data_IF_931505637478
#
_entry.id   IF_931505637478
#
_cell.length_a   1.000
_cell.length_b   1.000
_cell.length_c   1.000
_cell.angle_alpha   90.00
_cell.angle_beta   90.00
_cell.angle_gamma   90.00
#
_symmetry.space_group_name_H-M   'P 1'
#
loop_
_entity.id
_entity.type
_entity.pdbx_description
1 polymer ?
#
# COMPACT_ATOMS: atom_id res chain seq x y z
N UNK A 1 12.09 -1.52 9.49
CA UNK A 1 11.71 -0.54 8.42
C UNK A 1 10.78 0.34 9.18
N UNK A 2 9.64 -0.45 10.21
CA UNK A 2 8.84 0.19 11.36
C UNK A 2 9.70 1.27 12.35
N UNK A 3 10.82 0.90 12.82
CA UNK A 3 11.72 1.55 14.02
C UNK A 3 11.75 2.89 13.63
N UNK A 4 12.25 3.04 11.97
CA UNK A 4 12.93 4.49 11.51
C UNK A 4 11.48 5.05 10.88
N UNK A 5 9.86 4.52 11.04
CA UNK A 5 8.84 5.60 10.58
C UNK A 5 8.63 6.07 11.94
N UNK A 6 9.05 5.04 13.51
CA UNK A 6 8.49 5.29 14.48
C UNK A 6 9.40 6.40 14.83
N UNK A 7 10.83 6.37 14.50
CA UNK A 7 11.65 7.68 14.64
C UNK A 7 11.67 8.76 14.16
N UNK A 8 10.82 8.75 12.91
CA UNK A 8 10.72 9.89 12.12
C UNK A 8 9.42 10.56 12.67
N UNK A 9 8.23 9.94 12.88
CA UNK A 9 7.50 10.28 14.01
C UNK A 9 7.86 10.75 15.40
N UNK A 10 8.64 10.77 16.06
CA UNK A 10 9.49 11.14 17.05
C UNK A 10 9.82 12.45 16.83
N UNK A 11 10.74 12.42 15.86
CA UNK A 11 11.14 13.53 15.22
C UNK A 11 10.15 14.55 15.06
N UNK A 12 9.05 14.48 14.23
CA UNK A 12 8.41 15.20 13.72
C UNK A 12 7.40 15.61 15.06
N UNK A 13 6.94 15.37 16.28
CA UNK A 13 6.88 15.45 17.50
C UNK A 13 7.38 16.65 18.60
N UNK A 14 8.79 16.01 18.31
CA UNK A 14 9.99 17.16 18.57
C UNK A 14 10.24 18.58 18.16
N UNK A 15 9.91 18.62 16.64
CA UNK A 15 9.88 19.59 16.37
C UNK A 15 8.60 20.25 16.08
N UNK A 16 7.48 19.83 16.70
CA UNK A 16 6.14 20.32 16.76
C UNK A 16 5.54 20.74 15.23
N UNK A 17 5.64 19.84 14.46
CA UNK A 17 5.45 20.28 12.81
C UNK A 17 3.51 19.80 13.01
N UNK A 18 3.59 18.75 13.56
CA UNK A 18 2.40 17.85 13.73
C UNK A 18 1.21 18.71 13.69
N UNK A 19 1.37 19.78 14.72
CA UNK A 19 0.43 20.84 15.22
C UNK A 19 0.40 22.18 14.32
N UNK A 20 -0.98 22.66 13.92
CA UNK A 20 -0.90 24.43 13.61
C UNK A 20 0.02 25.22 14.65
N UNK A 21 0.65 26.31 14.36
CA UNK A 21 1.51 27.05 15.99
C UNK A 21 0.14 28.32 16.07
N UNK A 22 0.19 28.02 17.39
CA UNK A 22 -1.07 28.87 17.78
C UNK A 22 -0.55 29.72 18.97
N UNK A 23 -0.30 30.77 18.65
CA UNK A 23 0.34 31.97 19.70
C UNK A 23 -0.21 31.80 21.19
N UNK A 24 -1.04 31.11 21.68
CA UNK A 24 -1.61 30.91 23.18
C UNK A 24 -1.46 29.10 23.12
N UNK A 25 -0.65 28.49 22.53
CA UNK A 25 -0.13 26.95 22.78
C UNK A 25 0.10 26.72 23.81
N UNK A 26 -0.35 26.10 25.13
CA UNK A 26 0.18 26.17 26.24
C UNK A 26 1.25 24.69 26.25
N UNK A 27 0.88 24.27 25.29
CA UNK A 27 2.08 23.39 24.43
C UNK A 27 4.00 23.72 24.78
N UNK A 28 3.79 24.67 23.85
CA UNK A 28 5.02 25.53 23.38
C UNK A 28 5.56 26.04 24.52
N UNK A 29 4.76 26.40 25.37
CA UNK A 29 5.61 27.15 26.60
C UNK A 29 5.93 26.10 27.77
N UNK A 30 5.40 24.95 27.71
CA UNK A 30 5.82 24.07 28.87
C UNK A 30 7.20 23.35 27.94
N UNK A 31 6.62 23.40 26.89
CA UNK A 31 7.92 22.44 26.16
C UNK A 31 9.30 23.35 25.99
N UNK A 32 9.01 24.34 25.19
CA UNK A 32 9.91 25.60 25.37
C UNK A 32 10.89 25.82 26.37
N UNK A 33 10.19 26.08 27.67
CA UNK A 33 10.19 26.22 29.53
C UNK A 33 11.38 24.67 29.51
N UNK A 34 11.00 23.69 29.34
CA UNK A 34 11.51 22.56 29.61
C UNK A 34 13.26 22.51 28.99
N UNK A 35 12.78 22.52 27.23
CA UNK A 35 14.08 22.81 26.64
C UNK A 35 15.43 24.07 27.15
N UNK A 36 14.58 25.25 27.55
CA UNK A 36 15.46 26.02 27.65
C UNK A 36 16.19 26.16 29.35
N UNK A 37 15.57 25.34 29.63
CA UNK A 37 16.10 24.78 31.13
C UNK A 37 17.35 23.28 30.50
N UNK A 38 17.34 22.86 29.86
CA UNK A 38 18.47 22.09 29.12
C UNK A 38 19.43 23.30 28.13
N UNK A 39 19.40 24.23 27.76
CA UNK A 39 19.97 25.30 27.36
C UNK A 39 20.23 24.90 25.98
N UNK A 40 18.91 24.58 25.52
CA UNK A 40 18.45 24.43 23.71
C UNK A 40 17.69 26.34 24.03
N UNK A 41 17.91 26.95 22.90
CA UNK A 41 17.47 27.96 21.86
C UNK A 41 16.18 28.02 22.26
N UNK A 42 15.51 29.61 21.70
CA UNK A 42 13.82 29.49 21.17
C UNK A 42 13.80 29.57 19.77
N UNK A 43 13.54 28.32 19.29
CA UNK A 43 12.90 27.96 17.85
C UNK A 43 11.80 29.03 17.30
N UNK A 44 11.67 29.51 16.65
CA UNK A 44 10.41 30.40 15.73
C UNK A 44 9.52 29.18 15.12
N UNK A 45 8.20 28.77 15.18
CA UNK A 45 7.77 28.00 15.14
C UNK A 45 7.07 28.48 13.81
N UNK A 46 7.73 29.46 12.53
CA UNK A 46 7.56 29.36 11.46
C UNK A 46 8.01 28.37 10.64
N UNK A 47 6.88 27.32 10.39
CA UNK A 47 7.52 26.47 9.74
C UNK A 47 7.61 27.19 8.02
N UNK A 48 9.03 26.50 7.22
CA UNK A 48 9.19 26.77 6.22
C UNK A 48 8.46 25.97 5.19
N UNK A 49 9.43 25.90 3.99
CA UNK A 49 8.83 24.81 3.26
C UNK A 49 9.44 23.25 3.13
N UNK A 50 10.35 23.42 3.90
CA UNK A 50 11.02 22.00 3.73
C UNK A 50 10.72 21.54 5.15
N UNK A 51 9.67 22.09 6.22
CA UNK A 51 9.60 21.83 7.35
C UNK A 51 7.99 20.94 6.65
N UNK A 52 7.37 21.82 5.76
CA UNK A 52 5.65 21.06 5.01
C UNK A 52 6.18 19.93 4.10
N UNK A 53 6.92 19.82 3.77
CA UNK A 53 7.77 18.53 2.88
C UNK A 53 7.85 17.62 4.08
N UNK A 54 8.82 17.70 4.64
CA UNK A 54 9.10 16.75 5.88
C UNK A 54 7.55 16.13 6.29
N UNK A 55 6.73 17.08 7.00
CA UNK A 55 5.67 16.90 7.23
C UNK A 55 4.58 15.97 6.36
N UNK A 56 4.37 16.34 5.27
CA UNK A 56 3.69 15.60 4.26
C UNK A 56 4.19 14.26 3.63
N UNK A 57 5.39 14.15 3.67
CA UNK A 57 6.30 13.20 3.40
C UNK A 57 5.88 11.90 4.94
N UNK A 58 6.18 12.52 6.18
CA UNK A 58 6.02 12.09 6.97
C UNK A 58 4.58 10.81 7.15
N UNK A 59 3.50 12.02 6.62
CA UNK A 59 2.30 11.67 6.51
C UNK A 59 2.10 10.22 5.83
N UNK A 60 2.38 10.76 4.61
CA UNK A 60 2.84 9.92 2.80
C UNK A 60 3.22 8.48 3.69
N UNK A 61 4.55 8.34 4.38
CA UNK A 61 5.16 7.23 4.32
C UNK A 61 4.50 6.29 5.58
N UNK A 62 4.36 7.29 6.64
CA UNK A 62 3.25 6.20 7.73
C UNK A 62 1.93 6.32 6.90
N UNK A 63 1.00 6.62 6.47
CA UNK A 63 -0.08 6.22 5.55
C UNK A 63 0.09 5.17 4.56
N UNK A 64 1.40 5.01 3.74
CA UNK A 64 1.50 3.75 3.25
C UNK A 64 1.82 2.62 4.11
N UNK A 65 2.37 3.08 5.00
CA UNK A 65 2.80 1.74 5.94
C UNK A 65 2.22 0.82 6.93
N UNK A 66 1.11 2.00 6.96
CA UNK A 66 -0.20 1.76 7.53
C UNK A 66 -1.29 1.13 6.62
N UNK A 67 -1.33 1.05 5.50
CA UNK A 67 -2.15 0.42 4.65
C UNK A 67 -2.05 -0.68 4.29
N UNK A 68 -0.76 -0.96 3.82
CA UNK A 68 0.38 -2.08 3.48
C UNK A 68 0.50 -2.93 4.55
N UNK A 69 1.16 -2.55 5.57
CA UNK A 69 1.74 -3.59 6.82
C UNK A 69 0.85 -3.24 7.67
N UNK A 70 0.45 -1.95 8.16
CA UNK A 70 -0.99 -2.38 9.27
C UNK A 70 -0.42 -2.07 10.49
N UNK A 71 0.76 -1.93 10.62
CA UNK A 71 1.11 -2.23 12.26
C UNK A 71 1.68 -0.73 12.67
N UNK A 72 1.29 0.27 11.74
CA UNK A 72 1.61 1.58 12.51
C UNK A 72 0.51 2.27 12.31
N UNK A 73 -0.11 3.69 13.18
CA UNK A 73 -1.04 3.85 12.94
C UNK A 73 -0.52 5.51 12.04
N UNK A 74 -1.25 5.44 10.59
CA UNK A 74 -0.80 7.04 10.26
C UNK A 74 -0.98 8.21 10.97
N UNK A 75 0.07 9.02 10.59
CA UNK A 75 -0.89 10.21 10.71
C UNK A 75 -1.98 10.57 10.13
N UNK A 76 -2.91 11.03 11.04
CA UNK A 76 -4.24 11.60 10.86
C UNK A 76 -4.16 12.71 9.41
N UNK A 77 -5.08 12.51 8.57
CA UNK A 77 -5.08 13.94 7.85
C UNK A 77 -6.02 14.93 8.33
N UNK A 78 -5.47 16.13 8.65
CA UNK A 78 -6.03 17.43 9.13
C UNK A 78 -6.19 18.03 8.42
N UNK A 79 -6.53 19.42 8.88
CA UNK A 79 -6.75 20.97 8.13
C UNK A 79 -5.28 21.52 8.10
N UNK A 80 -4.16 21.28 9.00
CA UNK A 80 -2.70 21.95 8.65
C UNK A 80 -2.35 21.15 7.51
N UNK A 81 -2.19 19.71 7.53
CA UNK A 81 -1.99 19.02 6.73
C UNK A 81 -2.17 19.65 5.31
N UNK A 82 -3.33 19.32 5.20
CA UNK A 82 -4.39 20.49 3.90
C UNK A 82 -3.89 21.79 3.76
N UNK A 83 -3.40 22.87 4.99
CA UNK A 83 -2.96 23.71 4.37
C UNK A 83 -1.44 23.29 3.91
N UNK A 84 -0.66 22.93 4.87
CA UNK A 84 0.72 22.49 4.34
C UNK A 84 0.49 22.44 2.86
N UNK A 85 -0.54 21.72 1.88
CA UNK A 85 -0.56 20.90 0.46
C UNK A 85 -0.40 22.48 0.13
N UNK A 86 -1.72 23.29 0.67
CA UNK A 86 -1.96 24.29 -0.26
C UNK A 86 -0.81 25.31 -0.49
N UNK A 87 -0.44 25.60 0.49
CA UNK A 87 1.43 26.84 0.30
C UNK A 87 2.31 25.75 -0.77
N UNK A 88 2.73 24.70 -0.79
CA UNK A 88 3.64 24.17 -1.38
C UNK A 88 2.90 24.39 -2.74
N UNK A 89 1.88 24.02 -3.13
CA UNK A 89 1.17 24.10 -4.39
C UNK A 89 1.20 25.94 -4.88
N UNK A 90 0.79 26.72 -4.01
CA UNK A 90 0.87 28.01 -4.01
C UNK A 90 2.32 29.05 -5.12
N UNK A 91 3.40 28.06 -3.76
CA UNK A 91 4.57 28.17 -3.80
C UNK A 91 5.78 28.14 -5.33
N UNK A 92 5.06 26.43 -5.37
CA UNK A 92 5.32 25.84 -6.69
C UNK A 92 7.40 25.90 -6.27
N UNK A 93 8.20 26.05 -5.79
CA UNK A 93 9.41 26.26 -5.81
C UNK A 93 10.32 24.78 -6.13
N UNK A 94 9.73 23.18 -6.07
CA UNK A 94 10.33 22.43 -6.61
C UNK A 94 9.37 21.88 -7.35
N UNK A 95 9.26 20.79 -8.71
CA UNK A 95 8.86 20.64 -9.50
C UNK A 95 8.22 18.71 -8.70
N UNK A 96 8.79 18.49 -8.08
CA UNK A 96 8.49 17.59 -7.20
C UNK A 96 8.10 17.54 -6.32
N UNK A 97 7.30 18.45 -5.61
CA UNK A 97 6.38 19.17 -4.80
C UNK A 97 4.80 18.39 -5.40
N UNK A 98 4.97 18.89 -6.48
CA UNK A 98 3.24 18.29 -7.73
C UNK A 98 3.39 16.99 -7.41
N UNK A 99 3.85 15.93 -7.39
CA UNK A 99 4.27 14.52 -6.84
C UNK A 99 3.88 14.10 -5.47
N UNK A 100 4.64 14.84 -4.98
CA UNK A 100 4.63 14.71 -3.57
C UNK A 100 2.86 15.44 -3.16
N UNK A 101 2.32 16.72 -3.17
CA UNK A 101 0.57 16.91 -3.29
C UNK A 101 -0.34 15.83 -3.83
N UNK A 102 0.40 14.77 -5.04
CA UNK A 102 -0.80 13.95 -5.13
C UNK A 102 -0.90 12.54 -4.94
N UNK A 103 0.53 12.57 -3.94
CA UNK A 103 0.60 11.43 -3.35
C UNK A 103 -0.19 11.74 -2.07
N UNK A 104 0.07 12.32 -1.71
CA UNK A 104 -0.46 12.83 0.07
C UNK A 104 -2.34 12.76 -0.16
N UNK A 105 -3.29 13.69 -1.44
CA UNK A 105 -4.23 13.76 -1.73
C UNK A 105 -4.84 12.00 -1.83
N UNK A 106 -3.94 11.20 -2.69
CA UNK A 106 -4.32 9.44 -2.71
C UNK A 106 -4.31 8.98 -1.38
N UNK A 107 -3.39 9.20 -0.69
CA UNK A 107 -2.97 8.41 0.83
C UNK A 107 -4.27 8.68 1.25
N UNK A 108 -4.85 10.21 1.55
CA UNK A 108 -5.93 10.18 2.09
C UNK A 108 -7.37 9.43 1.81
N UNK A 109 -6.82 9.60 0.26
CA UNK A 109 -7.99 8.44 -0.38
C UNK A 109 -8.37 7.45 -0.16
N UNK A 110 -7.18 6.72 0.62
CA UNK A 110 -6.90 5.08 1.06
C UNK A 110 -7.05 5.18 2.22
N UNK A 111 -6.55 6.15 2.99
CA UNK A 111 -7.36 5.80 4.71
C UNK A 111 -9.20 5.76 5.30
N UNK A 112 -9.59 7.13 4.03
CA UNK A 112 -11.13 6.71 3.64
C UNK A 112 -11.37 5.00 3.18
N UNK A 113 -10.51 4.80 2.41
CA UNK A 113 -11.20 3.70 2.23
C UNK A 113 -10.67 2.37 3.25
N UNK A 114 -10.00 2.35 3.98
CA UNK A 114 -9.94 1.84 5.13
C UNK A 114 -10.56 1.93 6.29
N UNK A 115 -11.45 3.11 6.24
CA UNK A 115 -12.66 3.58 7.33
C UNK A 115 -13.58 2.57 7.21
N UNK A 116 -14.03 2.73 5.23
CA UNK A 116 -15.33 2.05 5.09
C UNK A 116 -15.41 0.16 5.30
N UNK A 117 -13.85 0.31 4.60
CA UNK A 117 -13.93 -1.30 4.99
C UNK A 117 -12.86 -1.66 6.03
N UNK A 118 -12.89 -2.08 7.41
CA UNK A 118 -12.18 -2.28 8.14
C UNK A 118 -11.57 -3.84 7.74
N UNK A 119 -10.80 -4.30 7.45
CA UNK A 119 -10.45 -5.52 7.20
C UNK A 119 -9.69 -6.03 8.15
N UNK A 120 -8.91 -5.31 9.32
CA UNK A 120 -8.98 -5.79 10.70
C UNK A 120 -9.65 -6.08 12.05
N UNK A 121 -11.35 -5.30 11.67
CA UNK A 121 -12.05 -5.92 12.67
C UNK A 121 -13.35 -5.90 11.92
N UNK A 122 -13.38 -7.29 11.23
CA UNK A 122 -15.08 -8.04 10.14
C UNK A 122 -15.82 -7.55 11.33
N UNK A 123 -15.58 -7.92 12.30
CA UNK A 123 -16.82 -7.66 13.32
C UNK A 123 -17.01 -6.26 14.11
N UNK A 124 -16.04 -5.34 13.62
CA UNK A 124 -16.16 -3.78 14.67
C UNK A 124 -17.56 -3.46 13.95
N UNK A 125 -17.87 -2.60 14.49
CA UNK A 125 -19.39 -1.42 14.18
C UNK A 125 -19.43 -1.28 12.69
N UNK A 126 -19.95 -1.82 11.89
CA UNK A 126 -19.74 -1.26 10.77
C UNK A 126 -20.58 0.36 10.86
N UNK A 127 -19.55 1.36 10.47
CA UNK A 127 -19.36 2.78 11.05
C UNK A 127 -20.41 3.47 9.99
N UNK A 128 -21.13 2.28 8.72
CA UNK A 128 -22.01 3.05 8.25
C UNK A 128 -23.02 2.29 7.91
N UNK A 129 -24.45 2.91 7.65
CA UNK A 129 -25.77 2.52 7.24
C UNK A 129 -25.78 2.32 5.98
N UNK A 130 -25.14 2.89 4.93
CA UNK A 130 -24.93 2.38 4.03
C UNK A 130 -24.68 1.45 3.15
N UNK A 131 -25.10 0.81 1.75
CA UNK A 131 -24.59 -0.04 1.56
C UNK A 131 -22.81 0.11 0.80
N UNK A 132 -22.11 -1.06 1.38
CA UNK A 132 -20.22 -0.99 0.75
C UNK A 132 -20.36 -0.49 -0.91
N UNK A 133 -21.42 -0.65 -1.54
CA UNK A 133 -21.68 -0.96 -3.22
C UNK A 133 -21.51 0.37 -3.26
N UNK A 134 -22.32 1.72 -2.52
CA UNK A 134 -22.25 3.22 -2.92
C UNK A 134 -21.08 3.84 -2.08
N UNK A 135 -20.12 3.59 -0.85
CA UNK A 135 -19.10 3.65 -0.81
C UNK A 135 -17.90 3.60 -1.93
N UNK A 136 -18.08 2.39 -2.12
CA UNK A 136 -17.24 2.03 -3.62
C UNK A 136 -17.76 2.84 -4.49
N UNK A 137 -18.59 3.02 -5.16
CA UNK A 137 -18.82 3.83 -6.38
C UNK A 137 -18.34 5.42 -5.95
N UNK A 138 -18.83 5.71 -5.09
CA UNK A 138 -18.27 7.05 -4.26
C UNK A 138 -16.79 7.33 -4.49
N UNK A 139 -15.97 6.16 -4.20
CA UNK A 139 -14.81 7.05 -3.86
C UNK A 139 -14.08 6.11 -4.76
N UNK A 140 -14.35 5.43 -5.91
CA UNK A 140 -13.79 5.22 -6.89
C UNK A 140 -14.13 6.11 -8.16
N UNK A 141 -15.15 7.06 -8.08
CA UNK A 141 -15.53 8.57 -8.89
C UNK A 141 -13.91 9.58 -8.01
N UNK A 142 -14.03 9.52 -6.44
CA UNK A 142 -13.20 10.52 -6.48
C UNK A 142 -11.64 10.17 -6.57
N UNK A 143 -11.16 8.57 -6.96
CA UNK A 143 -9.80 8.30 -7.23
C UNK A 143 -9.65 8.76 -8.85
N UNK A 144 -11.19 8.95 -9.79
CA UNK A 144 -11.02 8.73 -11.23
C UNK A 144 -10.68 10.17 -11.11
N UNK A 145 -11.75 11.23 -10.04
CA UNK A 145 -11.23 12.56 -10.39
C UNK A 145 -9.80 13.25 -10.09
N UNK A 146 -9.27 12.31 -9.02
CA UNK A 146 -8.07 12.67 -8.89
C UNK A 146 -6.99 12.33 -9.70
N UNK A 147 -7.28 11.23 -10.40
CA UNK A 147 -6.16 11.00 -11.72
C UNK A 147 -6.18 11.83 -12.33
N UNK A 148 -7.42 12.38 -13.09
CA UNK A 148 -7.51 13.22 -14.21
C UNK A 148 -7.00 14.45 -13.94
N UNK A 149 -7.17 15.08 -12.45
CA UNK A 149 -6.97 16.20 -12.15
C UNK A 149 -5.35 16.31 -12.38
N UNK A 150 -4.07 14.98 -12.11
CA UNK A 150 -3.01 15.30 -11.83
C UNK A 150 -2.31 15.08 -13.31
N UNK A 151 -2.42 16.56 -14.04
CA UNK A 151 -1.98 16.09 -15.33
C UNK A 151 -0.30 16.72 -14.75
N UNK A 152 0.21 15.90 -16.08
CA UNK A 152 1.62 15.74 -16.19
C UNK A 152 2.19 14.48 -15.95
N UNK A 153 1.53 13.85 -14.71
CA UNK A 153 1.65 12.55 -14.23
C UNK A 153 0.96 11.51 -14.66
N UNK A 154 0.68 11.17 -15.91
CA UNK A 154 -0.04 10.20 -16.28
C UNK A 154 0.59 9.04 -17.34
N UNK A 155 1.98 9.57 -16.85
CA UNK A 155 3.08 8.54 -18.27
C UNK A 155 4.28 7.93 -16.50
N UNK A 156 3.71 9.07 -15.48
CA UNK A 156 4.91 8.60 -14.50
C UNK A 156 4.14 7.28 -13.52
N UNK A 157 5.43 6.50 -13.78
CA UNK A 157 5.67 4.94 -13.00
C UNK A 157 5.31 4.75 -12.15
N UNK A 158 5.63 5.92 -10.77
CA UNK A 158 5.40 6.11 -9.79
C UNK A 158 4.08 6.17 -9.44
N UNK A 159 3.20 7.48 -9.85
CA UNK A 159 2.13 7.74 -9.78
C UNK A 159 1.06 6.86 -9.84
N UNK A 160 1.66 6.56 -11.00
CA UNK A 160 0.39 4.88 -11.78
C UNK A 160 0.79 3.71 -10.69
N UNK A 161 1.70 3.07 -9.92
CA UNK A 161 1.82 2.00 -8.98
C UNK A 161 0.63 3.13 -8.38
N UNK A 162 0.77 3.63 -7.37
CA UNK A 162 0.05 4.29 -6.49
C UNK A 162 -1.49 4.45 -6.55
N UNK A 163 -2.02 4.87 -7.91
CA UNK A 163 -3.21 4.46 -8.27
C UNK A 163 -4.10 3.22 -8.26
N UNK A 164 -3.16 2.47 -9.17
CA UNK A 164 -4.00 1.18 -9.36
C UNK A 164 -3.71 0.36 -7.97
N UNK A 165 -2.65 0.51 -6.84
CA UNK A 165 -2.54 0.03 -5.33
C UNK A 165 -3.76 0.68 -4.69
N UNK A 166 -3.93 1.79 -4.88
CA UNK A 166 -5.46 2.61 -4.27
C UNK A 166 -6.60 2.28 -4.97
N UNK A 167 -6.55 1.85 -6.23
CA UNK A 167 -7.98 0.99 -6.70
C UNK A 167 -7.86 -0.46 -6.15
N UNK A 168 -6.62 -1.01 -5.99
CA UNK A 168 -6.62 -2.27 -5.56
C UNK A 168 -7.51 -2.66 -3.85
N UNK A 169 -6.99 -1.55 -3.12
CA UNK A 169 -7.52 -1.11 -1.89
C UNK A 169 -8.99 -1.12 -1.39
N UNK A 170 -9.70 -0.41 -2.80
CA UNK A 170 -11.17 0.35 -2.85
C UNK A 170 -11.87 -1.30 -3.55
N UNK A 171 -10.94 -2.20 -4.13
CA UNK A 171 -11.76 -3.23 -4.40
C UNK A 171 -11.64 -4.89 -3.72
N UNK A 172 -10.74 -5.00 -3.35
CA UNK A 172 -10.11 -6.06 -2.40
C UNK A 172 -11.27 -6.15 -1.37
N UNK A 173 -12.32 -5.46 -1.23
CA UNK A 173 -13.78 -5.13 -0.91
C UNK A 173 -14.74 -6.59 -1.03
N UNK A 174 -13.98 -6.39 -2.64
CA UNK A 174 -14.91 -7.83 -3.00
C UNK A 174 -14.57 -9.41 -2.49
N UNK A 175 -13.42 -9.29 -2.15
CA UNK A 175 -12.58 -10.52 -1.36
C UNK A 175 -13.08 -10.90 -0.34
N UNK A 176 -14.04 -9.99 0.89
CA UNK A 176 -14.08 -10.60 2.08
C UNK A 176 -15.79 -10.56 2.56
N UNK A 177 -16.02 -11.50 2.40
CA UNK A 177 -17.66 -11.98 2.63
C UNK A 177 -18.75 -10.93 3.49
N UNK A 178 -17.77 -10.97 4.82
CA UNK A 178 -18.61 -9.68 5.56
C UNK A 178 -19.00 -8.50 5.11
N UNK A 179 -18.34 -8.12 4.33
CA UNK A 179 -18.47 -6.69 3.68
C UNK A 179 -20.70 -6.86 3.04
N UNK A 180 -20.64 -8.32 2.76
CA UNK A 180 -21.25 -8.75 1.06
C UNK A 180 -22.81 -9.39 2.06
N UNK A 181 -22.43 -10.10 3.16
CA UNK A 181 -23.13 -11.01 3.85
C UNK A 181 -24.62 -10.22 3.87
N UNK A 182 -24.92 -9.27 4.18
CA UNK A 182 -25.78 -8.47 4.47
C UNK A 182 -26.76 -8.15 2.77
N UNK A 183 -25.89 -8.58 2.38
CA UNK A 183 -26.70 -7.67 0.18
C UNK A 183 -26.76 -9.13 -0.55
N UNK A 184 -26.24 -10.72 -0.04
CA UNK A 184 -26.08 -11.92 -0.64
C UNK A 184 -27.47 -12.66 -0.80
N UNK A 185 -28.75 -12.16 -0.03
CA UNK A 185 -29.66 -12.78 -0.36
C UNK A 185 -30.58 -12.07 -2.13
N UNK A 186 -29.53 -10.96 -2.42
CA UNK A 186 -30.37 -10.49 -3.48
C UNK A 186 -29.20 -10.84 -5.07
N UNK A 187 -29.95 -11.36 -5.81
CA UNK A 187 -29.13 -11.50 -7.21
C UNK A 187 -28.06 -10.35 -7.63
N UNK A 188 -28.56 -8.91 -7.57
CA UNK A 188 -27.61 -7.91 -8.04
C UNK A 188 -26.76 -7.83 -7.14
N UNK A 189 -26.34 -8.12 -5.81
CA UNK A 189 -25.51 -7.95 -5.33
C UNK A 189 -24.23 -8.35 -5.39
N UNK A 190 -24.20 -9.84 -5.50
CA UNK A 190 -23.55 -11.11 -6.08
C UNK A 190 -23.01 -10.54 -7.42
N UNK A 191 -23.94 -9.67 -8.28
CA UNK A 191 -23.23 -9.30 -9.43
C UNK A 191 -22.16 -8.32 -9.48
N UNK A 192 -22.75 -7.47 -8.36
CA UNK A 192 -21.53 -6.35 -8.11
C UNK A 192 -20.56 -6.57 -7.09
N UNK A 193 -20.81 -8.09 -6.66
CA UNK A 193 -19.51 -8.35 -5.74
C UNK A 193 -18.38 -8.72 -6.80
N UNK A 194 -18.87 -9.32 -7.92
CA UNK A 194 -18.15 -9.97 -8.90
C UNK A 194 -17.49 -8.80 -9.66
N UNK A 195 -18.52 -8.34 -9.98
CA UNK A 195 -18.11 -7.14 -11.09
C UNK A 195 -16.26 -6.02 -10.20
N UNK A 196 -16.86 -5.77 -8.91
CA UNK A 196 -15.53 -5.41 -7.93
C UNK A 196 -14.43 -6.34 -7.65
N UNK A 197 -14.76 -7.62 -7.38
CA UNK A 197 -13.33 -8.53 -7.78
C UNK A 197 -12.77 -8.53 -9.04
N UNK A 198 -13.68 -8.28 -10.51
CA UNK A 198 -13.13 -8.13 -11.45
C UNK A 198 -12.30 -6.92 -11.76
N UNK A 199 -12.81 -6.08 -11.26
CA UNK A 199 -12.12 -4.60 -11.07
C UNK A 199 -10.61 -4.36 -10.34
N UNK A 200 -11.24 -5.37 -8.95
CA UNK A 200 -9.81 -5.73 -8.57
C UNK A 200 -8.76 -6.31 -9.61
N UNK A 201 -9.21 -7.16 -9.94
CA UNK A 201 -8.30 -8.37 -11.00
C UNK A 201 -7.60 -7.09 -12.30
N UNK A 202 -8.20 -6.33 -12.53
CA UNK A 202 -7.75 -5.58 -13.30
C UNK A 202 -6.60 -4.59 -13.29
N UNK A 203 -6.78 -4.09 -11.85
CA UNK A 203 -6.05 -2.81 -11.02
C UNK A 203 -5.07 -3.49 -11.04
N UNK A 204 -4.83 -4.63 -10.48
CA UNK A 204 -3.65 -5.51 -10.46
C UNK A 204 -2.80 -5.58 -11.45
N UNK A 205 -3.61 -6.33 -12.53
CA UNK A 205 -2.91 -6.48 -14.21
C UNK A 205 -2.17 -5.08 -14.60
N UNK A 206 -2.77 -4.18 -14.15
CA UNK A 206 -2.18 -2.89 -14.43
C UNK A 206 -1.29 -2.68 -14.01
N UNK A 207 -1.13 -2.72 -12.66
CA UNK A 207 -0.21 -2.25 -11.41
C UNK A 207 0.90 -3.13 -12.17
N UNK A 208 0.91 -4.37 -12.12
CA UNK A 208 1.84 -5.48 -12.63
C UNK A 208 2.44 -4.71 -13.91
N UNK A 209 1.92 -4.76 -14.91
CA UNK A 209 2.17 -4.02 -16.38
C UNK A 209 2.62 -2.53 -16.16
N UNK A 210 2.60 -1.80 -15.45
CA UNK A 210 3.17 -0.48 -15.01
C UNK A 210 4.86 -0.86 -14.38
N UNK A 211 4.54 -1.96 -13.13
CA UNK A 211 5.87 -2.57 -13.00
C UNK A 211 6.79 -2.85 -13.63
N UNK A 212 6.47 -3.79 -14.40
CA UNK A 212 7.69 -4.31 -15.77
C UNK A 212 7.89 -3.07 -16.89
N UNK A 213 7.06 -2.17 -17.18
CA UNK A 213 7.39 -1.40 -17.78
C UNK A 213 8.48 0.19 -17.09
N UNK A 214 8.51 -0.23 -16.07
CA UNK A 214 9.69 1.26 -15.13
C UNK A 214 11.24 0.49 -15.51
N UNK A 215 11.80 1.49 -16.34
CA UNK A 215 13.47 1.58 -16.52
C UNK A 215 14.11 1.08 -14.96
N UNK A 216 15.45 -0.07 -15.28
CA UNK A 216 16.15 -0.33 -14.37
C UNK A 216 16.27 0.70 -13.39
N UNK A 217 17.09 2.01 -13.72
CA UNK A 217 17.30 3.13 -12.96
C UNK A 217 16.09 3.22 -11.34
N UNK A 218 15.26 3.51 -12.26
CA UNK A 218 13.67 3.83 -11.47
C UNK A 218 13.41 2.75 -10.27
N UNK A 219 13.62 0.99 -10.66
CA UNK A 219 13.48 0.35 -9.89
C UNK A 219 14.75 0.06 -8.70
N UNK A 220 15.78 0.47 -8.86
CA UNK A 220 17.33 0.46 -8.18
C UNK A 220 16.74 1.45 -7.41
N UNK A 221 16.28 2.63 -7.60
CA UNK A 221 15.63 3.41 -6.77
C UNK A 221 14.32 3.71 -5.99
N UNK A 222 13.91 2.93 -6.30
CA UNK A 222 12.29 2.56 -6.22
C UNK A 222 12.52 2.47 -3.86
N UNK A 223 11.16 2.90 -3.88
CA UNK A 223 11.11 3.62 -2.36
C UNK A 223 10.50 2.45 -1.36
N UNK A 224 10.37 2.28 -0.52
CA UNK A 224 9.92 1.33 0.09
C UNK A 224 8.55 1.32 -0.14
N UNK A 225 7.98 2.60 0.06
CA UNK A 225 6.65 2.17 -0.29
C UNK A 225 6.46 1.52 -1.31
N UNK A 226 6.90 2.10 -3.38
CA UNK A 226 6.64 0.76 -3.98
C UNK A 226 7.02 -0.72 -3.90
N UNK A 227 7.80 -0.72 -3.08
CA UNK A 227 7.94 -2.24 -2.49
C UNK A 227 6.72 -2.67 -1.76
N UNK A 228 6.15 -2.15 -0.73
CA UNK A 228 5.24 -2.36 0.01
C UNK A 228 4.35 -2.63 -0.92
N UNK A 229 3.87 -1.97 -2.20
CA UNK A 229 2.79 -1.57 -3.03
C UNK A 229 2.51 -3.12 -4.05
N UNK A 230 4.00 -3.34 -4.10
CA UNK A 230 4.34 -4.29 -4.98
C UNK A 230 3.53 -5.71 -4.25
N UNK A 231 4.15 -6.08 -3.25
CA UNK A 231 3.96 -6.89 -2.52
C UNK A 231 2.81 -7.49 -1.98
N UNK A 232 1.93 -6.42 -1.52
CA UNK A 232 0.24 -5.77 -1.33
C UNK A 232 -0.33 -6.62 -2.88
N UNK A 233 0.11 -6.09 -3.73
CA UNK A 233 -0.36 -6.36 -5.45
C UNK A 233 -0.01 -7.78 -5.55
N UNK A 234 0.88 -8.58 -5.20
CA UNK A 234 0.93 -9.85 -5.32
C UNK A 234 0.25 -10.35 -4.39
N UNK A 235 0.04 -10.02 -3.05
CA UNK A 235 -1.16 -10.90 -2.38
C UNK A 235 -2.35 -10.25 -2.68
N UNK A 236 -2.64 -9.72 -3.27
CA UNK A 236 -4.29 -9.91 -3.68
C UNK A 236 -4.42 -10.04 -5.13
N UNK A 237 -3.34 -10.41 -6.06
CA UNK A 237 -3.48 -11.22 -6.85
C UNK A 237 -3.57 -12.31 -6.95
N UNK A 238 -2.69 -12.97 -5.71
CA UNK A 238 -2.97 -14.91 -5.11
C UNK A 238 -4.02 -15.25 -4.70
N UNK A 239 -5.02 -13.93 -3.91
CA UNK A 239 -5.81 -14.35 -3.41
C UNK A 239 -7.24 -14.51 -4.42
N UNK A 240 -6.72 -13.47 -5.61
CA UNK A 240 -7.94 -13.46 -6.82
C UNK A 240 -7.87 -14.81 -7.57
N UNK A 241 -6.56 -15.62 -7.65
CA UNK A 241 -6.18 -16.46 -8.47
C UNK A 241 -6.73 -18.06 -7.35
N UNK A 242 -7.33 -17.74 -6.19
CA UNK A 242 -7.21 -18.75 -5.47
C UNK A 242 -8.73 -18.95 -4.55
N UNK A 243 -9.18 -17.76 -5.22
CA UNK A 243 -10.70 -17.46 -4.39
C UNK A 243 -12.07 -18.44 -4.50
N UNK A 244 -12.69 -18.60 -3.82
CA UNK A 244 -13.89 -19.33 -4.22
C UNK A 244 -15.27 -19.40 -3.85
N UNK A 245 -15.01 -18.07 -4.58
CA UNK A 245 -16.38 -16.99 -4.45
C UNK A 245 -17.38 -17.92 -5.19
N UNK A 246 -18.61 -17.87 -4.96
CA UNK A 246 -20.11 -18.43 -5.87
C UNK A 246 -20.15 -17.30 -6.81
N UNK A 247 -19.77 -18.25 -7.79
CA UNK A 247 -20.01 -17.35 -10.05
C UNK A 247 -18.49 -16.93 -10.35
N UNK A 248 -17.83 -16.63 -9.14
CA UNK A 248 -16.51 -16.20 -9.26
C UNK A 248 -15.44 -17.72 -10.30
N UNK A 249 -15.06 -16.98 -11.48
CA UNK A 249 -14.53 -18.42 -12.39
C UNK A 249 -13.04 -18.21 -12.74
N UNK A 250 -12.44 -19.27 -11.37
CA UNK A 250 -10.96 -19.08 -11.30
C UNK A 250 -10.37 -19.20 -12.63
N UNK A 251 -10.31 -20.18 -13.19
CA UNK A 251 -9.45 -20.73 -14.69
C UNK A 251 -9.77 -19.94 -15.49
N UNK A 252 -10.73 -18.92 -15.81
CA UNK A 252 -11.13 -17.89 -16.47
C UNK A 252 -10.37 -16.87 -16.01
N UNK A 253 -9.56 -16.74 -14.68
CA UNK A 253 -8.89 -15.45 -14.01
C UNK A 253 -7.47 -15.74 -14.13
N UNK A 254 -7.11 -17.42 -13.85
CA UNK A 254 -5.61 -17.85 -14.22
C UNK A 254 -5.33 -17.44 -16.01
N UNK A 255 -6.65 -17.69 -16.76
CA UNK A 255 -5.97 -17.13 -18.17
C UNK A 255 -6.01 -16.01 -18.60
N UNK A 256 -6.47 -14.80 -17.69
CA UNK A 256 -7.02 -13.89 -17.99
C UNK A 256 -5.04 -13.22 -17.35
N UNK A 257 -4.66 -13.88 -16.57
CA UNK A 257 -4.37 -13.40 -15.19
C UNK A 257 -2.79 -14.46 -14.74
N UNK A 258 -1.97 -14.61 -15.66
CA UNK A 258 -0.97 -15.91 -15.49
C UNK A 258 0.01 -15.83 -14.60
N UNK A 259 -0.37 -16.22 -12.62
CA UNK A 259 0.17 -15.12 -11.98
C UNK A 259 1.81 -15.63 -11.97
N UNK A 260 2.23 -17.15 -12.66
CA UNK A 260 3.23 -17.90 -12.32
C UNK A 260 4.05 -17.08 -13.71
N UNK A 261 3.93 -16.80 -14.34
CA UNK A 261 4.32 -16.10 -15.17
C UNK A 261 4.69 -14.76 -15.06
N UNK A 262 3.41 -13.57 -14.34
CA UNK A 262 4.02 -12.75 -13.26
C UNK A 262 4.85 -12.83 -12.55
N UNK A 263 4.98 -13.81 -11.87
CA UNK A 263 5.77 -13.76 -10.14
C UNK A 263 7.74 -13.81 -11.27
N UNK A 264 7.89 -14.88 -12.28
CA UNK A 264 8.82 -15.08 -12.93
C UNK A 264 9.14 -13.23 -13.99
N UNK A 265 8.43 -12.60 -14.35
CA UNK A 265 9.00 -11.31 -14.74
C UNK A 265 8.96 -10.30 -14.17
N UNK A 266 8.36 -11.04 -12.43
CA UNK A 266 8.59 -9.51 -11.81
C UNK A 266 10.11 -9.81 -11.28
N UNK A 267 10.48 -11.15 -10.97
CA UNK A 267 11.65 -11.63 -10.60
C UNK A 267 12.89 -11.29 -11.46
N UNK A 268 12.75 -11.29 -12.83
CA UNK A 268 13.48 -10.88 -13.79
C UNK A 268 13.66 -9.07 -13.88
N UNK A 269 12.46 -8.85 -13.62
CA UNK A 269 12.62 -7.19 -13.64
C UNK A 269 13.68 -6.72 -12.58
N UNK A 270 13.42 -7.33 -11.28
CA UNK A 270 14.37 -6.80 -10.02
C UNK A 270 15.77 -7.32 -10.36
N UNK A 271 16.11 -8.10 -11.50
CA UNK A 271 17.29 -8.64 -11.94
C UNK A 271 18.13 -7.88 -12.46
N UNK A 272 17.15 -6.88 -13.43
CA UNK A 272 17.82 -5.40 -14.13
C UNK A 272 17.92 -4.63 -13.51
N UNK A 273 17.28 -4.11 -12.49
CA UNK A 273 17.25 -2.98 -11.33
C UNK A 273 18.88 -3.67 -10.82
N UNK A 274 18.76 -4.65 -10.41
CA UNK A 274 20.21 -5.53 -9.72
C UNK A 274 21.13 -5.28 -10.44
N UNK A 275 21.51 -4.91 -11.52
CA UNK A 275 21.94 -5.06 -12.58
C UNK A 275 22.91 -3.55 -13.04
N UNK A 276 21.65 -3.19 -13.17
CA UNK A 276 22.17 -1.68 -13.24
C UNK A 276 22.87 -1.15 -11.84
N UNK A 277 22.65 -1.10 -10.68
CA UNK A 277 22.71 -1.25 -9.15
C UNK A 277 24.71 -1.25 -9.59
N UNK A 278 25.04 -2.38 -9.75
CA UNK A 278 26.67 -3.09 -10.10
C UNK A 278 27.45 -2.37 -11.10
N UNK A 279 26.55 -1.60 -11.81
CA UNK A 279 27.08 -1.18 -13.42
C UNK A 279 27.57 0.38 -12.56
N UNK A 280 26.75 1.06 -11.96
CA UNK A 280 26.54 2.27 -11.21
C UNK A 280 26.99 3.16 -10.11
N UNK A 281 26.51 2.22 -9.39
CA UNK A 281 26.69 2.66 -7.47
C UNK A 281 27.55 1.57 -7.22
N UNK A 282 27.86 0.37 -7.25
CA UNK A 282 28.37 -0.66 -6.77
C UNK A 282 29.30 -1.12 -7.43
N UNK A 283 30.88 -0.57 -7.87
CA UNK A 283 31.85 -1.60 -8.27
C UNK A 283 32.63 -2.13 -7.43
N UNK A 284 32.39 -2.41 -6.46
CA UNK A 284 33.33 -3.28 -5.37
C UNK A 284 32.69 -3.91 -4.10
N UNK A 285 31.13 -3.59 -3.91
CA UNK A 285 30.77 -4.02 -2.73
C UNK A 285 29.18 -5.08 -3.69
N UNK A 286 29.25 -6.58 -3.06
CA UNK A 286 28.43 -7.58 -3.15
C UNK A 286 27.01 -6.84 -3.63
N UNK A 287 26.14 -7.56 -4.52
CA UNK A 287 24.70 -6.92 -5.13
C UNK A 287 24.28 -6.33 -3.61
N UNK A 288 22.84 -5.51 -4.01
CA UNK A 288 22.48 -4.82 -3.48
C UNK A 288 21.34 -6.10 -2.71
N UNK A 289 21.68 -6.31 -0.66
CA UNK A 289 21.04 -7.40 -0.36
C UNK A 289 19.50 -7.47 -0.34
N UNK A 290 19.00 -6.35 -0.33
CA UNK A 290 17.29 -5.99 -0.36
C UNK A 290 16.65 -6.45 -1.59
N UNK A 291 17.69 -6.03 -2.57
CA UNK A 291 16.65 -6.56 -4.37
C UNK A 291 16.77 -8.41 -4.01
N UNK A 292 17.83 -8.35 -3.56
CA UNK A 292 18.28 -9.91 -3.60
C UNK A 292 17.46 -10.63 -2.99
N UNK A 293 17.16 -10.23 -1.63
CA UNK A 293 16.41 -10.65 -0.41
C UNK A 293 14.89 -11.02 -1.13
N UNK A 294 13.95 -9.57 -1.79
CA UNK A 294 13.09 -9.43 -2.37
C UNK A 294 13.31 -10.74 -3.16
N UNK A 295 13.79 -10.79 -4.19
CA UNK A 295 13.59 -12.15 -5.17
C UNK A 295 13.54 -13.00 -4.76
N UNK A 296 14.25 -13.43 -3.52
CA UNK A 296 14.79 -14.74 -3.28
C UNK A 296 13.21 -14.98 -2.50
N UNK A 297 12.41 -14.09 -1.66
CA UNK A 297 11.16 -14.10 -1.24
C UNK A 297 10.11 -14.25 -2.58
N UNK A 298 10.32 -13.73 -3.53
CA UNK A 298 9.22 -13.99 -4.57
C UNK A 298 9.33 -15.30 -5.45
N UNK A 299 10.39 -15.74 -5.62
CA UNK A 299 10.97 -17.63 -5.96
C UNK A 299 10.13 -18.26 -5.10
N UNK A 300 10.38 -17.88 -3.85
CA UNK A 300 9.57 -19.35 -3.12
C UNK A 300 8.45 -19.35 -3.37
N UNK A 301 7.90 -18.00 -2.73
CA UNK A 301 6.08 -18.05 -3.70
C UNK A 301 5.73 -18.50 -4.67
N UNK A 302 6.53 -18.46 -5.33
CA UNK A 302 6.63 -18.58 -7.00
C UNK A 302 6.55 -20.87 -6.72
N UNK A 303 7.39 -21.05 -6.35
CA UNK A 303 7.61 -22.48 -5.96
C UNK A 303 6.23 -23.03 -5.44
N UNK A 304 6.19 -22.27 -4.17
CA UNK A 304 4.99 -22.87 -3.76
C UNK A 304 3.62 -22.84 -3.89
N UNK A 305 3.47 -21.48 -4.68
CA UNK A 305 1.82 -21.37 -5.40
C UNK A 305 1.96 -22.22 -6.38
N UNK A 306 2.96 -22.47 -7.46
CA UNK A 306 3.47 -23.71 -8.88
C UNK A 306 2.78 -25.48 -7.91
N UNK A 307 3.28 -25.22 -6.72
CA UNK A 307 3.61 -26.59 -5.94
C UNK A 307 1.96 -26.83 -5.37
N UNK A 308 0.81 -25.75 -5.43
CA UNK A 308 -0.20 -25.84 -4.37
C UNK A 308 -1.36 -26.14 -5.44
N UNK A 309 -1.14 -25.17 -7.11
CA UNK A 309 -2.01 -25.15 -7.85
C UNK A 309 -2.96 -26.63 -8.11
N UNK A 310 -1.75 -27.52 -8.29
CA UNK A 310 -2.27 -29.37 -9.28
C UNK A 310 -2.46 -29.91 -7.95
N UNK A 311 -2.65 -29.36 -6.47
CA UNK A 311 -3.32 -30.24 -5.49
C UNK A 311 -4.61 -30.12 -4.89
N UNK A 312 -5.26 -28.61 -5.29
CA UNK A 312 -6.44 -27.91 -5.37
C UNK A 312 -7.56 -28.67 -6.65
N UNK A 313 -6.90 -28.92 -7.50
CA UNK A 313 -7.33 -29.63 -8.64
C UNK A 313 -7.86 -30.88 -8.37
N UNK A 314 -7.01 -31.59 -7.31
CA UNK A 314 -6.79 -33.40 -7.35
C UNK A 314 -7.68 -33.54 -5.96
N UNK A 315 -7.93 -33.09 -4.92
CA UNK A 315 -9.33 -33.08 -4.25
C UNK A 315 -9.96 -32.13 -3.72
N UNK A 316 -11.24 -32.71 -3.89
CA UNK A 316 -12.27 -32.00 -3.75
C UNK A 316 -13.00 -32.05 -2.22
N UNK A 317 -12.81 -32.59 -1.09
CA UNK A 317 -13.24 -32.45 -0.03
C UNK A 317 -12.12 -32.45 1.68
N UNK A 318 -11.15 -31.93 1.36
CA UNK A 318 -10.20 -32.07 2.35
C UNK A 318 -9.88 -30.77 2.73
N UNK A 319 -9.90 -30.29 4.31
CA UNK A 319 -9.34 -28.71 4.61
C UNK A 319 -8.02 -28.75 4.53
N UNK A 320 -7.34 -29.26 3.63
CA UNK A 320 -5.80 -28.66 3.42
C UNK A 320 -5.88 -27.56 3.85
N UNK A 321 -4.50 -27.34 5.05
CA UNK A 321 -3.84 -26.46 5.45
C UNK A 321 -3.42 -25.46 4.30
N UNK A 322 -3.74 -24.49 4.12
CA UNK A 322 -3.85 -23.55 3.14
C UNK A 322 -2.18 -22.85 3.76
N UNK A 323 -1.25 -22.40 2.51
CA UNK A 323 -0.12 -21.67 3.27
C UNK A 323 0.80 -22.74 3.10
N UNK A 324 2.16 -22.47 2.86
CA UNK A 324 3.45 -22.89 3.17
C UNK A 324 4.06 -22.80 4.45
N UNK A 325 4.84 -23.66 5.26
CA UNK A 325 5.40 -23.94 6.75
C UNK A 325 5.91 -22.33 7.40
N UNK A 326 5.29 -22.11 8.61
CA UNK A 326 6.08 -20.63 8.73
C UNK A 326 7.36 -20.54 8.23
N UNK A 327 7.97 -22.01 8.68
CA UNK A 327 9.52 -21.20 8.45
C UNK A 327 9.99 -21.59 6.99
N UNK A 328 9.43 -21.49 6.05
CA UNK A 328 9.47 -21.17 4.95
C UNK A 328 10.33 -20.36 4.43
N UNK A 329 9.38 -18.98 4.83
CA UNK A 329 9.91 -17.26 4.63
C UNK A 329 10.91 -17.26 5.86
N UNK A 330 11.38 -17.65 7.05
CA UNK A 330 12.01 -17.37 8.00
C UNK A 330 13.29 -16.92 7.57
N UNK A 331 14.16 -15.99 8.27
CA UNK A 331 15.00 -15.43 7.78
C UNK A 331 15.28 -13.85 7.84
N UNK A 332 14.58 -13.36 7.85
CA UNK A 332 15.48 -11.79 7.36
C UNK A 332 13.56 -11.00 7.37
N UNK A 333 13.53 -10.14 8.55
CA UNK A 333 12.21 -9.30 9.35
C UNK A 333 11.19 -8.70 8.56
N UNK A 334 10.05 -9.59 7.85
CA UNK A 334 9.45 -8.59 7.45
C UNK A 334 8.03 -10.01 7.28
N UNK A 335 6.59 -9.39 8.03
CA UNK A 335 5.55 -10.47 8.45
C UNK A 335 4.89 -10.57 7.31
N UNK A 336 4.86 -9.29 6.49
CA UNK A 336 3.97 -8.95 5.29
C UNK A 336 3.79 -10.49 4.20
N UNK A 337 5.54 -11.25 3.91
CA UNK A 337 5.11 -12.40 3.28
C UNK A 337 4.63 -13.64 4.56
N UNK A 338 4.85 -13.81 5.65
CA UNK A 338 4.17 -14.44 6.62
C UNK A 338 2.41 -14.37 6.53
N UNK A 339 1.84 -13.02 6.72
CA UNK A 339 0.51 -12.40 6.33
C UNK A 339 0.22 -13.43 5.04
N UNK A 340 0.93 -12.99 3.92
CA UNK A 340 1.19 -13.75 2.79
C UNK A 340 0.53 -15.37 2.85
N UNK A 341 1.45 -15.86 3.56
CA UNK A 341 1.24 -17.14 3.84
C UNK A 341 -0.13 -17.67 4.75
N UNK A 342 -0.47 -16.99 5.63
CA UNK A 342 -1.41 -17.09 6.31
C UNK A 342 -2.55 -16.38 5.80
N UNK A 343 -2.63 -15.95 5.21
CA UNK A 343 -3.97 -15.08 4.77
C UNK A 343 -4.19 -16.01 3.57
N UNK A 344 -3.45 -17.17 3.04
CA UNK A 344 -3.51 -18.15 1.83
C UNK A 344 -4.15 -19.17 2.82
N UNK A 345 -3.81 -19.37 4.30
CA UNK A 345 -4.75 -20.58 5.17
C UNK A 345 -6.14 -20.75 5.02
N UNK A 346 -6.95 -21.24 5.10
CA UNK A 346 -8.33 -20.99 5.07
C UNK A 346 -9.21 -20.34 6.46
N UNK A 347 -9.53 -19.70 6.23
CA UNK A 347 -10.38 -18.94 7.68
C UNK A 347 -10.51 -19.93 8.61
N UNK A 348 -10.10 -20.40 9.69
CA UNK A 348 -10.76 -21.17 10.49
C UNK A 348 -12.42 -20.13 11.30
N UNK A 349 -13.26 -21.70 10.91
CA UNK A 349 -14.30 -21.85 11.51
C UNK A 349 -14.90 -20.72 12.37
#
# INVERSE_FOLDING_TARGET
>A
MTNLIHLALAVLADLGFDKPAHVNDRRTVIFDGSRSSYGFAEETNLMDNEDRRALLGCFYVTSVASAVFRRVDAIPYTRHLNQALQTLIERKEQPIDRLLVQHVRLQNLVEQIAQVAPFDDPQGPHSSWAPITMHIRYLDQQLTDLTQSAVGLQENHLWLIHVYAARIFLYEAGLYDSLWQWQNANSGARQQRLDTMWKCLSATKSLFNTFLSMPAHVIFTASYATWGLLAYALLIASRLCLSKVEGWDVDLVRREFDFSQILELVIQKMEEGNAFARTHWSKDAGSDEMIDRVKIKTRRVQTWFNGYLPRLSAQNDLPLEMGPDYNFLLGIDDMFWEELITGLQPGGV
#
